data_IF_552893219491
#
_entry.id   IF_552893219491
#
_cell.length_a   1.000
_cell.length_b   1.000
_cell.length_c   1.000
_cell.angle_alpha   90.00
_cell.angle_beta   90.00
_cell.angle_gamma   90.00
#
_symmetry.space_group_name_H-M   'P 1'
#
loop_
_entity.id
_entity.type
_entity.pdbx_description
1 polymer ?
#
# COMPACT_ATOMS: atom_id res chain seq x y z
N UNK A 1 -7.02 -0.32 16.75
CA UNK A 1 -6.11 -1.10 15.71
C UNK A 1 -4.92 0.68 15.65
N UNK A 2 -3.76 0.13 15.28
CA UNK A 2 -2.75 0.84 14.95
C UNK A 2 -2.03 0.62 13.66
N UNK A 3 -1.54 1.71 12.62
CA UNK A 3 -0.89 1.20 11.39
C UNK A 3 0.48 0.38 11.49
N UNK A 4 0.93 -0.19 11.23
CA UNK A 4 2.42 -0.65 11.23
C UNK A 4 3.41 0.47 11.37
N UNK A 5 2.87 1.43 10.58
CA UNK A 5 4.20 2.22 10.39
C UNK A 5 4.14 3.20 11.52
N UNK A 6 3.48 3.08 12.54
CA UNK A 6 2.84 4.17 14.09
C UNK A 6 4.03 2.93 14.93
N UNK A 7 5.07 1.77 14.48
CA UNK A 7 5.35 1.34 15.79
C UNK A 7 6.81 2.04 15.92
N UNK A 8 6.53 2.00 17.30
CA UNK A 8 7.32 2.87 18.19
C UNK A 8 8.62 1.30 18.93
N UNK A 9 9.14 1.72 19.83
CA UNK A 9 10.20 0.80 20.75
C UNK A 9 8.75 0.22 21.77
N UNK A 10 7.98 1.16 21.98
CA UNK A 10 7.21 0.84 23.43
C UNK A 10 5.95 0.00 22.49
N UNK A 11 5.71 -0.08 21.91
CA UNK A 11 4.70 -1.31 20.72
C UNK A 11 5.36 -2.52 20.58
N UNK A 12 4.34 -3.36 21.04
CA UNK A 12 4.38 -4.88 21.12
C UNK A 12 3.53 -5.50 19.47
N UNK A 13 3.77 -5.43 18.67
CA UNK A 13 3.27 -5.84 17.19
C UNK A 13 2.41 -7.12 17.69
N UNK A 14 1.48 -7.83 17.73
CA UNK A 14 1.19 -9.33 18.25
C UNK A 14 0.55 -9.84 17.25
N UNK A 15 1.22 -10.94 17.02
CA UNK A 15 0.95 -12.25 15.81
C UNK A 15 -0.82 -12.28 15.84
N UNK A 16 -1.13 -12.98 14.68
CA UNK A 16 -2.44 -13.21 14.45
C UNK A 16 -3.00 -14.28 13.58
N UNK A 17 -3.61 -14.94 13.77
CA UNK A 17 -4.49 -15.93 13.30
C UNK A 17 -5.87 -15.30 12.11
N UNK A 18 -5.77 -16.14 10.65
CA UNK A 18 -7.25 -15.94 10.07
C UNK A 18 -8.56 -16.68 10.56
N UNK A 19 -8.29 -16.99 12.08
CA UNK A 19 -9.49 -18.48 12.13
C UNK A 19 -8.52 -18.33 13.98
N UNK A 20 -9.51 -19.49 14.61
CA UNK A 20 -8.93 -19.40 15.90
C UNK A 20 -7.88 -20.39 16.67
N UNK A 21 -8.11 -21.29 15.50
CA UNK A 21 -7.42 -22.80 15.67
C UNK A 21 -6.10 -22.49 14.69
N UNK A 22 -6.07 -21.12 13.39
CA UNK A 22 -5.14 -20.69 12.43
C UNK A 22 -3.59 -21.02 13.13
N UNK A 23 -3.10 -20.96 12.01
CA UNK A 23 -1.62 -20.28 12.31
C UNK A 23 -1.31 -19.31 12.34
N UNK A 24 -0.74 -18.38 13.69
CA UNK A 24 -0.07 -17.29 14.11
C UNK A 24 0.57 -16.50 13.43
N UNK A 25 0.52 -15.93 12.30
CA UNK A 25 1.55 -14.80 11.44
C UNK A 25 1.97 -13.39 11.99
N UNK A 26 3.16 -13.03 12.28
CA UNK A 26 3.84 -12.23 12.84
C UNK A 26 3.38 -10.68 11.43
N UNK A 27 3.07 -9.69 12.09
CA UNK A 27 3.05 -8.66 11.16
C UNK A 27 4.27 -7.75 10.23
N UNK A 28 4.68 -8.61 9.72
CA UNK A 28 6.33 -8.52 8.94
C UNK A 28 6.51 -8.51 7.48
N UNK A 29 6.65 -7.09 6.44
CA UNK A 29 7.01 -6.98 5.41
C UNK A 29 6.78 -7.84 4.54
N UNK A 30 7.08 -9.39 4.70
CA UNK A 30 7.26 -10.33 3.83
C UNK A 30 5.70 -11.43 4.04
N UNK A 31 5.03 -11.11 5.17
CA UNK A 31 4.04 -11.89 5.27
C UNK A 31 3.12 -10.84 4.76
N UNK A 32 2.60 -9.57 4.80
CA UNK A 32 1.92 -8.67 3.96
C UNK A 32 2.11 -8.78 2.63
N UNK A 33 3.17 -8.82 2.12
CA UNK A 33 3.71 -8.88 0.46
C UNK A 33 3.12 -10.40 0.05
N UNK A 34 3.01 -11.60 0.74
CA UNK A 34 2.82 -13.06 0.71
C UNK A 34 1.04 -12.92 0.83
N UNK A 35 0.51 -11.75 1.58
CA UNK A 35 -1.15 -12.01 2.35
C UNK A 35 -1.33 -13.00 3.05
N UNK A 36 -0.23 -13.87 3.52
CA UNK A 36 0.24 -14.77 4.38
C UNK A 36 -0.80 -14.02 6.49
N UNK A 37 0.10 -12.89 6.42
CA UNK A 37 -0.79 -11.78 7.31
C UNK A 37 -2.20 -11.13 7.30
N UNK A 38 -2.73 -11.96 7.92
CA UNK A 38 -4.41 -11.28 7.77
C UNK A 38 -4.80 -10.20 7.90
N UNK A 39 -4.24 -9.49 8.43
CA UNK A 39 -4.81 -7.74 8.08
C UNK A 39 -3.74 -6.95 7.09
N UNK A 40 -3.23 -7.44 6.45
CA UNK A 40 -2.79 -6.55 5.32
C UNK A 40 -3.79 -6.25 4.10
N UNK A 41 -3.39 -4.90 4.01
CA UNK A 41 -4.55 -3.96 2.65
C UNK A 41 -3.53 -2.98 2.11
N UNK A 42 -4.33 -2.72 1.47
CA UNK A 42 -3.96 -1.78 0.54
C UNK A 42 -4.21 -0.46 0.92
N UNK A 43 -3.54 0.84 1.04
CA UNK A 43 -4.39 2.14 1.04
C UNK A 43 -4.25 2.57 -0.52
N UNK A 44 -5.55 2.79 -0.27
CA UNK A 44 -6.41 3.39 -1.98
C UNK A 44 -6.80 4.69 -2.24
N UNK A 45 -6.07 5.10 -2.92
CA UNK A 45 -6.62 6.38 -3.45
C UNK A 45 -8.13 6.53 -4.49
N UNK A 46 -8.90 7.25 -3.52
CA UNK A 46 -10.42 7.13 -4.92
C UNK A 46 -9.55 8.68 -5.46
N UNK A 47 -10.03 8.86 -6.70
CA UNK A 47 -9.94 9.88 -7.85
C UNK A 47 -11.15 9.87 -8.70
N UNK A 48 -11.66 11.19 -8.48
CA UNK A 48 -12.55 11.41 -8.57
C UNK A 48 -12.67 12.14 -9.95
N UNK A 49 -12.97 11.44 -11.06
CA UNK A 49 -13.06 12.09 -12.92
C UNK A 49 -14.09 10.99 -13.77
N UNK A 50 -14.38 11.94 -14.78
CA UNK A 50 -15.56 11.41 -15.49
C UNK A 50 -14.86 10.41 -16.05
N UNK A 51 -15.53 8.96 -16.78
CA UNK A 51 -15.23 8.00 -17.48
C UNK A 51 -14.90 8.30 -18.72
N UNK A 52 -13.79 7.60 -19.49
CA UNK A 52 -13.67 8.00 -20.40
C UNK A 52 -12.91 9.57 -21.35
N UNK A 53 -13.01 10.51 -19.69
CA UNK A 53 -11.92 11.46 -20.40
C UNK A 53 -10.78 11.64 -19.57
N UNK A 54 -9.89 12.96 -19.78
CA UNK A 54 -8.51 12.46 -19.14
C UNK A 54 -8.45 13.34 -17.83
N UNK A 55 -7.87 12.34 -16.73
CA UNK A 55 -7.10 13.49 -15.56
C UNK A 55 -6.75 14.29 -15.85
N UNK A 56 -7.25 15.83 -15.71
CA UNK A 56 -6.28 16.56 -14.91
C UNK A 56 -4.85 16.76 -14.92
N UNK A 57 -4.04 17.49 -15.43
CA UNK A 57 -2.73 17.71 -15.62
C UNK A 57 -1.91 17.49 -14.47
N UNK A 58 -2.13 17.82 -13.28
CA UNK A 58 -1.55 17.92 -12.28
C UNK A 58 -1.85 17.18 -11.26
N UNK A 59 -3.43 16.72 -11.13
CA UNK A 59 -3.71 15.00 -10.71
C UNK A 59 -2.99 13.83 -10.90
N UNK A 60 -2.66 14.15 -12.38
CA UNK A 60 -2.24 12.98 -13.25
C UNK A 60 -0.73 12.78 -12.83
N UNK A 61 0.05 14.03 -12.53
CA UNK A 61 1.66 14.09 -12.31
C UNK A 61 2.02 13.94 -10.59
N UNK A 62 1.05 14.39 -10.17
CA UNK A 62 0.71 13.82 -8.37
C UNK A 62 0.88 12.02 -8.76
N UNK A 63 -0.37 11.74 -9.00
CA UNK A 63 -0.75 10.44 -8.69
C UNK A 63 0.62 9.22 -9.77
N UNK A 64 1.38 9.82 -10.34
CA UNK A 64 2.22 9.34 -11.03
C UNK A 64 3.27 9.86 -10.25
N UNK A 65 3.82 10.43 -9.39
CA UNK A 65 4.51 10.94 -8.29
C UNK A 65 4.58 9.64 -7.38
N UNK A 66 3.63 9.73 -6.77
CA UNK A 66 2.92 8.98 -5.86
C UNK A 66 3.10 7.39 -5.85
N UNK A 67 2.63 7.16 -6.85
CA UNK A 67 3.52 5.48 -7.81
C UNK A 67 4.44 5.33 -8.69
N UNK A 68 5.76 6.10 -8.25
CA UNK A 68 6.76 6.40 -8.88
C UNK A 68 7.69 5.33 -8.05
N UNK A 69 9.24 5.64 -8.25
CA UNK A 69 10.00 4.61 -7.18
C UNK A 69 10.29 5.67 -5.94
N UNK A 70 10.40 7.05 -6.69
CA UNK A 70 10.59 7.79 -5.52
C UNK A 70 9.59 7.97 -4.80
N UNK A 71 8.24 8.46 -4.98
CA UNK A 71 7.04 8.18 -3.51
C UNK A 71 7.08 7.21 -3.39
N UNK A 72 7.51 5.69 -3.91
CA UNK A 72 7.60 4.99 -2.70
C UNK A 72 8.75 4.53 -1.85
N UNK A 73 9.86 5.12 -1.92
CA UNK A 73 10.89 5.56 -1.42
C UNK A 73 10.68 6.57 0.15
N UNK A 74 9.43 6.95 -0.46
CA UNK A 74 8.72 8.13 0.87
C UNK A 74 8.27 7.31 1.93
N UNK A 75 7.45 6.66 0.89
CA UNK A 75 6.36 5.93 1.67
C UNK A 75 7.01 4.77 2.77
N UNK A 76 8.53 4.32 2.10
CA UNK A 76 9.13 3.84 3.01
C UNK A 76 9.97 4.29 4.18
N UNK A 77 10.38 5.42 3.81
CA UNK A 77 11.05 6.36 5.38
C UNK A 77 9.38 6.66 6.08
N UNK A 78 8.14 6.59 6.03
CA UNK A 78 7.36 6.80 6.75
C UNK A 78 6.94 5.84 7.42
N UNK A 79 7.85 4.35 6.96
CA UNK A 79 7.67 3.30 7.93
C UNK A 79 6.62 2.54 7.26
N UNK A 80 6.12 2.56 6.23
CA UNK A 80 4.88 1.68 5.51
C UNK A 80 5.65 1.08 4.63
N UNK A 81 5.25 -0.23 3.83
CA UNK A 81 5.19 -1.41 3.10
C UNK A 81 4.99 -0.78 1.79
N UNK A 82 5.97 -0.08 0.87
CA UNK A 82 5.88 0.33 -0.72
C UNK A 82 4.99 -1.06 -1.11
N UNK A 83 4.22 -0.34 -2.63
CA UNK A 83 4.14 -1.13 -3.04
C UNK A 83 5.29 -2.02 -4.47
N UNK A 84 5.10 -2.70 -4.58
CA UNK A 84 5.58 -3.60 -6.17
C UNK A 84 5.57 -2.37 -7.42
N UNK A 85 6.72 -2.57 -8.20
CA UNK A 85 6.26 -2.19 -9.36
C UNK A 85 5.03 -2.52 -9.98
N UNK A 86 5.10 -3.56 -10.35
CA UNK A 86 3.78 -4.66 -11.25
C UNK A 86 2.82 -3.95 -10.84
N UNK A 87 2.38 -3.42 -8.94
CA UNK A 87 1.28 -3.09 -8.57
C UNK A 87 1.29 -1.36 -8.67
N UNK A 88 2.53 -1.18 -9.12
CA UNK A 88 2.19 0.62 -9.36
C UNK A 88 2.08 1.01 -10.75
N UNK A 89 2.44 -0.04 -11.83
CA UNK A 89 1.84 0.04 -13.09
C UNK A 89 0.58 -0.46 -13.42
N UNK A 90 0.08 -1.10 -12.68
CA UNK A 90 -1.40 -1.58 -12.92
C UNK A 90 -2.29 -0.46 -12.41
N UNK A 91 -1.83 0.02 -10.97
CA UNK A 91 -2.70 1.37 -11.14
C UNK A 91 -2.43 2.61 -11.80
N UNK A 92 -1.59 2.73 -12.43
CA UNK A 92 -1.44 3.68 -13.58
C UNK A 92 -1.77 3.58 -14.44
N UNK A 93 -1.93 1.99 -15.06
CA UNK A 93 -3.37 1.65 -16.36
C UNK A 93 -4.45 1.82 -15.63
N UNK A 94 -4.84 1.89 -14.69
CA UNK A 94 -6.38 1.84 -14.37
C UNK A 94 -6.64 3.58 -14.33
N UNK A 95 -5.97 4.35 -14.42
CA UNK A 95 -6.06 5.75 -14.42
C UNK A 95 -5.89 6.20 -15.71
N UNK A 96 -5.27 6.13 -16.67
CA UNK A 96 -5.12 5.86 -17.87
C UNK A 96 -3.76 6.45 -18.32
N UNK A 97 -2.92 6.29 -17.49
CA UNK A 97 -1.26 6.62 -17.71
C UNK A 97 -0.82 5.59 -18.02
N UNK A 98 -0.02 5.55 -18.70
CA UNK A 98 1.10 4.59 -19.60
C UNK A 98 2.31 4.85 -18.07
#
# INVERSE_FOLDING_TARGET
YSGIGYKTADVLAIPIGASVDGELIAPEAPNAYSGAYPLSRFLYLSVNYKPGSELEPLRREFLKYVLSATGQGDVLKDGYLPVTQKIAQKSLISIGVE
#
